data_IF_068751671606
#
_entry.id   IF_068751671606
#
_cell.length_a   1.000
_cell.length_b   1.000
_cell.length_c   1.000
_cell.angle_alpha   90.00
_cell.angle_beta   90.00
_cell.angle_gamma   90.00
#
_symmetry.space_group_name_H-M   'P 1'
#
loop_
_entity.id
_entity.type
_entity.pdbx_description
1 polymer ?
#
# COMPACT_ATOMS: atom_id res chain seq x y z
N UNK A 1 30.79 -62.43 4.90
CA UNK A 1 29.76 -63.20 4.61
C UNK A 1 29.10 -64.28 5.56
N UNK A 2 27.71 -63.63 6.02
CA UNK A 2 26.92 -64.06 6.69
C UNK A 2 25.70 -63.68 6.79
N UNK A 3 24.27 -63.90 6.82
CA UNK A 3 23.22 -63.14 6.42
C UNK A 3 21.95 -62.84 7.09
N UNK A 4 21.56 -62.06 7.53
CA UNK A 4 20.06 -61.54 8.40
C UNK A 4 19.36 -62.63 8.45
N UNK A 5 18.63 -62.84 9.31
CA UNK A 5 17.38 -63.18 9.68
C UNK A 5 16.81 -62.17 10.89
N UNK A 6 16.00 -61.09 10.69
CA UNK A 6 14.48 -60.97 11.41
C UNK A 6 14.45 -61.20 12.88
N UNK A 7 14.03 -60.10 13.56
CA UNK A 7 13.28 -60.27 14.71
C UNK A 7 12.44 -59.27 14.65
N UNK A 8 10.92 -59.65 14.17
CA UNK A 8 9.85 -58.80 14.55
C UNK A 8 9.78 -57.91 15.65
N UNK A 9 9.69 -57.49 15.96
CA UNK A 9 9.62 -56.07 17.01
C UNK A 9 7.68 -55.30 16.94
N UNK A 10 6.88 -55.47 17.65
CA UNK A 10 5.66 -55.01 17.30
C UNK A 10 6.09 -53.50 17.20
N UNK A 11 5.43 -52.89 16.20
CA UNK A 11 4.85 -51.16 16.42
C UNK A 11 3.56 -51.05 17.12
N UNK A 12 3.68 -50.91 18.16
CA UNK A 12 2.38 -50.33 18.70
C UNK A 12 2.90 -48.92 19.75
N UNK A 13 2.23 -48.05 18.08
CA UNK A 13 2.01 -46.63 19.01
C UNK A 13 1.12 -46.07 20.25
N UNK A 14 1.86 -45.21 21.59
CA UNK A 14 1.36 -45.41 22.73
C UNK A 14 -0.02 -44.24 22.31
N UNK A 15 -0.87 -44.65 22.54
CA UNK A 15 -2.14 -43.97 22.06
C UNK A 15 -1.94 -42.22 23.20
N UNK A 16 -1.50 -41.46 22.31
CA UNK A 16 -1.80 -40.00 22.60
C UNK A 16 -3.87 -39.63 23.29
N UNK A 17 -3.79 -39.72 24.23
CA UNK A 17 -5.06 -38.89 25.45
C UNK A 17 -4.44 -38.43 25.69
N UNK A 18 -5.00 -36.86 25.12
CA UNK A 18 -4.80 -35.14 25.81
C UNK A 18 -5.57 -35.51 27.29
N UNK A 19 -5.33 -35.38 28.17
CA UNK A 19 -5.77 -35.74 29.75
C UNK A 19 -6.76 -34.71 29.77
N UNK A 20 -8.63 -34.58 29.47
CA UNK A 20 -9.83 -34.13 29.57
C UNK A 20 -9.47 -33.97 31.06
N UNK A 21 -10.03 -32.39 31.22
CA UNK A 21 -10.41 -31.26 32.68
C UNK A 21 -11.15 -32.70 33.25
N UNK A 22 -11.15 -33.31 34.34
CA UNK A 22 -12.35 -34.00 35.08
C UNK A 22 -13.02 -33.02 36.03
N UNK A 23 -14.78 -32.70 35.37
CA UNK A 23 -15.50 -32.46 36.38
C UNK A 23 -15.47 -33.48 37.96
N UNK A 24 -15.66 -33.24 38.95
CA UNK A 24 -15.62 -33.46 40.17
C UNK A 24 -16.23 -34.91 40.43
N UNK A 25 -15.52 -35.37 40.56
CA UNK A 25 -15.76 -36.55 42.21
C UNK A 25 -17.06 -37.81 41.28
N UNK A 26 -16.63 -39.09 42.59
CA UNK A 26 -15.46 -39.85 43.45
C UNK A 26 -14.64 -40.98 42.68
N UNK A 27 -13.69 -40.89 43.66
CA UNK A 27 -13.13 -42.41 44.07
C UNK A 27 -13.18 -43.44 43.67
N UNK A 28 -12.64 -44.33 43.06
CA UNK A 28 -12.82 -45.79 42.77
C UNK A 28 -11.04 -46.43 42.64
N UNK A 29 -10.23 -46.78 43.40
CA UNK A 29 -8.75 -47.39 43.35
C UNK A 29 -9.17 -48.40 42.92
N UNK A 30 -8.07 -48.39 41.47
CA UNK A 30 -7.85 -49.05 40.94
C UNK A 30 -6.11 -49.52 41.19
N UNK A 31 -5.73 -51.04 41.97
CA UNK A 31 -4.13 -50.83 41.63
C UNK A 31 -3.77 -51.11 40.82
N UNK A 32 -2.51 -49.98 40.43
CA UNK A 32 -1.27 -50.14 39.67
C UNK A 32 -0.60 -51.09 39.75
N UNK A 33 -0.07 -52.04 38.83
CA UNK A 33 0.94 -53.24 38.59
C UNK A 33 2.03 -51.86 37.79
N UNK A 34 3.24 -52.53 38.63
CA UNK A 34 4.57 -51.55 37.87
C UNK A 34 4.41 -52.98 36.32
N UNK A 35 5.15 -51.95 35.51
CA UNK A 35 5.35 -52.16 34.04
C UNK A 35 7.03 -52.02 34.23
N UNK A 36 7.65 -52.85 33.67
CA UNK A 36 9.43 -52.40 33.71
C UNK A 36 9.67 -51.31 32.87
N UNK A 37 10.52 -50.90 33.15
CA UNK A 37 11.78 -50.09 32.41
C UNK A 37 11.30 -49.38 31.32
N UNK A 38 11.55 -48.49 31.73
CA UNK A 38 11.31 -46.61 31.06
C UNK A 38 13.16 -47.23 30.59
N UNK A 39 12.97 -47.32 28.62
CA UNK A 39 14.08 -46.50 27.69
C UNK A 39 14.25 -44.97 27.97
N UNK A 40 15.43 -44.68 28.32
CA UNK A 40 15.93 -42.99 28.72
C UNK A 40 15.48 -42.58 27.26
N UNK A 41 14.16 -41.67 26.82
CA UNK A 41 13.80 -41.26 25.95
C UNK A 41 14.50 -39.95 26.12
N UNK A 42 15.51 -39.30 24.83
CA UNK A 42 16.18 -38.49 24.39
C UNK A 42 15.70 -37.17 24.54
N UNK A 43 16.37 -36.76 25.67
CA UNK A 43 15.70 -35.13 26.32
C UNK A 43 15.38 -34.24 25.06
N UNK A 44 16.52 -34.35 24.10
CA UNK A 44 15.75 -33.18 23.43
C UNK A 44 14.55 -33.50 22.91
N UNK A 45 14.16 -34.54 22.15
CA UNK A 45 12.97 -35.10 21.63
C UNK A 45 11.92 -34.49 23.00
N UNK A 46 12.12 -35.02 24.23
CA UNK A 46 10.65 -34.40 25.18
C UNK A 46 10.58 -32.82 25.12
N UNK A 47 12.15 -32.12 25.32
CA UNK A 47 12.21 -30.72 25.34
C UNK A 47 11.22 -30.20 23.80
N UNK A 48 11.59 -31.02 22.75
CA UNK A 48 10.87 -30.18 21.24
C UNK A 48 9.56 -30.87 21.40
N UNK A 49 9.07 -31.63 22.02
CA UNK A 49 7.42 -32.21 21.96
C UNK A 49 6.99 -30.94 22.96
N UNK A 50 7.31 -31.12 23.97
CA UNK A 50 6.90 -30.19 25.08
C UNK A 50 6.99 -28.43 24.71
N UNK A 51 7.97 -28.20 23.75
CA UNK A 51 7.85 -26.71 22.69
C UNK A 51 6.93 -26.48 21.80
N UNK A 52 6.80 -28.01 21.11
CA UNK A 52 5.28 -28.07 20.01
C UNK A 52 4.47 -27.93 20.77
N UNK A 53 4.22 -28.48 21.85
CA UNK A 53 2.92 -28.31 22.58
C UNK A 53 2.35 -27.38 22.96
N UNK A 54 3.36 -26.25 23.98
CA UNK A 54 3.37 -25.29 24.69
C UNK A 54 3.30 -23.78 23.27
N UNK A 55 3.96 -23.69 22.42
CA UNK A 55 3.82 -22.77 21.40
C UNK A 55 2.23 -22.93 21.05
N UNK A 56 2.12 -24.21 20.27
CA UNK A 56 1.28 -24.70 19.25
C UNK A 56 0.09 -24.48 20.51
N UNK A 57 0.07 -24.73 21.80
CA UNK A 57 -1.06 -24.28 22.51
C UNK A 57 -1.48 -22.72 22.16
N UNK A 58 -0.07 -22.27 22.39
CA UNK A 58 -0.57 -20.47 22.15
C UNK A 58 -0.95 -20.29 20.58
N UNK A 59 -0.26 -21.11 19.45
CA UNK A 59 -1.15 -20.59 18.20
C UNK A 59 -2.77 -21.18 17.88
N UNK A 60 -2.49 -22.02 18.31
CA UNK A 60 -4.22 -22.74 18.43
C UNK A 60 -5.36 -22.25 19.27
N UNK A 61 -4.48 -21.19 20.25
CA UNK A 61 -5.31 -20.54 21.21
C UNK A 61 -5.46 -19.14 20.25
N UNK A 62 -4.48 -18.78 19.13
CA UNK A 62 -4.92 -17.38 19.02
C UNK A 62 -5.52 -17.45 17.24
N UNK A 63 -5.29 -18.68 16.70
CA UNK A 63 -5.89 -19.14 15.08
C UNK A 63 -7.42 -19.96 15.47
N UNK A 64 -8.08 -19.66 16.72
CA UNK A 64 -9.59 -19.57 16.69
C UNK A 64 -10.20 -19.95 15.68
N UNK A 65 -9.92 -18.98 14.32
CA UNK A 65 -10.65 -18.98 13.12
C UNK A 65 -9.54 -18.46 11.96
N UNK A 66 -9.54 -19.37 10.97
CA UNK A 66 -8.53 -18.80 9.59
C UNK A 66 -8.86 -17.29 8.69
N UNK A 67 -10.23 -17.11 9.54
CA UNK A 67 -10.55 -15.57 9.19
C UNK A 67 -10.15 -14.40 9.92
N UNK A 68 -9.46 -14.45 11.11
CA UNK A 68 -9.03 -13.68 11.73
C UNK A 68 -7.45 -12.85 10.82
N UNK A 69 -6.44 -13.83 10.91
CA UNK A 69 -5.59 -13.73 9.96
C UNK A 69 -5.61 -13.38 8.24
N UNK A 70 -7.35 -13.31 7.81
CA UNK A 70 -7.62 -13.17 6.35
C UNK A 70 -7.47 -11.67 5.72
N UNK A 71 -7.40 -11.56 5.31
CA UNK A 71 -7.15 -9.80 4.45
C UNK A 71 -7.39 -9.91 3.19
N UNK A 72 -8.14 -8.72 2.04
CA UNK A 72 -7.86 -8.15 1.05
C UNK A 72 -6.82 -7.55 0.90
N UNK A 73 -6.11 -7.97 -0.22
CA UNK A 73 -4.70 -7.00 -0.59
C UNK A 73 -4.97 -5.48 -1.39
N UNK A 74 -4.32 -4.79 -2.08
CA UNK A 74 -4.49 -3.87 -2.61
C UNK A 74 -4.92 -4.24 -3.97
N UNK A 75 -5.16 -5.20 -4.56
CA UNK A 75 -5.37 -5.99 -5.99
C UNK A 75 -7.10 -6.50 -5.81
N UNK A 76 -7.33 -7.13 -4.61
CA UNK A 76 -9.05 -7.70 -3.96
C UNK A 76 -8.61 -8.66 -3.81
N UNK A 77 -7.48 -9.82 -3.73
CA UNK A 77 -7.23 -10.69 -3.82
C UNK A 77 -7.11 -11.29 -2.09
N UNK A 78 -7.85 -12.22 -2.19
CA UNK A 78 -7.58 -12.67 -0.71
C UNK A 78 -6.37 -13.47 -0.51
N UNK A 79 -5.66 -12.88 0.84
CA UNK A 79 -4.17 -13.17 1.35
C UNK A 79 -4.55 -13.20 2.74
N UNK A 80 -3.71 -14.31 3.17
CA UNK A 80 -3.92 -15.34 4.62
C UNK A 80 -2.62 -14.31 5.02
N UNK A 81 -2.93 -13.20 5.75
CA UNK A 81 -1.72 -12.75 6.71
C UNK A 81 -1.11 -13.58 8.20
N UNK A 82 0.01 -14.08 7.93
CA UNK A 82 0.91 -14.69 8.67
C UNK A 82 1.39 -12.88 9.45
N UNK A 83 0.96 -13.15 10.60
CA UNK A 83 1.51 -11.79 11.66
C UNK A 83 3.02 -12.02 12.06
N UNK A 84 3.40 -13.37 12.23
CA UNK A 84 4.31 -14.26 12.58
C UNK A 84 5.71 -14.18 11.23
N UNK A 85 6.44 -13.82 10.79
CA UNK A 85 7.78 -14.64 10.44
C UNK A 85 7.07 -15.86 10.62
N UNK A 86 7.61 -17.30 9.81
CA UNK A 86 7.28 -18.25 9.88
C UNK A 86 7.29 -18.65 11.19
N UNK A 87 6.25 -20.11 11.73
CA UNK A 87 6.90 -20.59 12.93
C UNK A 87 8.42 -20.91 12.61
N UNK A 88 8.56 -20.92 11.76
CA UNK A 88 10.50 -21.84 11.65
C UNK A 88 10.83 -20.43 11.21
N UNK A 89 10.90 -19.39 11.72
CA UNK A 89 11.90 -17.77 11.27
C UNK A 89 11.73 -17.01 12.74
N UNK A 90 11.26 -17.35 13.95
CA UNK A 90 11.49 -16.57 15.32
C UNK A 90 12.43 -16.52 16.12
N UNK A 91 12.87 -15.55 16.81
CA UNK A 91 14.41 -16.20 17.45
C UNK A 91 14.24 -17.30 18.58
N UNK A 92 14.81 -18.01 18.13
CA UNK A 92 14.43 -18.90 19.24
C UNK A 92 14.92 -20.72 18.74
N UNK A 93 14.44 -20.89 17.42
CA UNK A 93 14.97 -22.02 16.87
C UNK A 93 16.43 -22.17 16.02
N UNK A 94 16.97 -23.23 15.99
CA UNK A 94 18.05 -23.58 14.84
C UNK A 94 17.78 -24.11 13.87
N UNK A 95 18.25 -24.16 12.87
CA UNK A 95 17.89 -24.43 11.26
C UNK A 95 17.34 -25.87 10.74
N UNK A 96 18.24 -26.50 12.51
CA UNK A 96 17.96 -28.03 12.41
C UNK A 96 16.78 -28.43 12.64
N UNK A 97 16.48 -27.49 14.19
CA UNK A 97 15.02 -27.58 14.85
C UNK A 97 13.98 -27.29 13.44
N UNK A 98 14.12 -26.30 12.91
CA UNK A 98 13.11 -25.65 12.31
C UNK A 98 12.65 -27.46 10.93
N UNK A 99 14.20 -27.59 10.22
CA UNK A 99 13.92 -29.25 9.69
C UNK A 99 13.25 -29.74 10.35
N UNK A 100 13.23 -30.41 11.53
CA UNK A 100 13.02 -31.58 11.86
C UNK A 100 11.43 -30.94 12.71
N UNK A 101 10.84 -30.28 12.83
CA UNK A 101 9.45 -29.69 12.86
C UNK A 101 8.90 -29.85 11.29
N UNK A 102 9.14 -29.52 10.36
CA UNK A 102 8.58 -29.61 9.46
C UNK A 102 8.53 -30.77 8.95
N UNK A 103 9.80 -32.14 9.30
CA UNK A 103 9.51 -33.11 8.57
C UNK A 103 8.35 -33.96 9.82
N UNK A 104 7.93 -33.69 10.99
CA UNK A 104 7.05 -33.90 11.96
C UNK A 104 5.81 -33.57 11.25
N UNK A 105 5.77 -32.40 10.87
CA UNK A 105 3.98 -31.86 10.59
C UNK A 105 4.25 -33.03 8.85
N UNK A 106 4.87 -32.78 8.32
CA UNK A 106 4.55 -33.54 7.11
C UNK A 106 4.49 -35.16 7.39
N UNK A 107 4.97 -36.05 8.35
CA UNK A 107 5.01 -37.09 9.03
C UNK A 107 3.52 -36.81 9.54
N UNK A 108 2.95 -36.09 10.25
CA UNK A 108 1.49 -36.39 10.72
C UNK A 108 0.47 -36.10 9.89
N UNK A 109 0.87 -35.61 8.62
CA UNK A 109 0.17 -34.87 7.61
C UNK A 109 -0.17 -36.31 7.15
N UNK A 110 0.86 -36.81 6.25
CA UNK A 110 0.68 -37.84 6.03
C UNK A 110 -0.06 -39.50 6.46
N UNK A 111 0.07 -39.25 8.12
CA UNK A 111 -0.14 -40.01 8.69
C UNK A 111 -2.15 -39.93 9.24
N UNK A 112 -2.75 -38.62 8.89
CA UNK A 112 -3.56 -38.13 8.72
C UNK A 112 -4.61 -38.62 7.83
N UNK A 113 -4.50 -38.16 6.20
CA UNK A 113 -4.29 -38.53 4.98
C UNK A 113 -4.40 -40.38 4.82
N UNK A 114 -3.64 -40.94 5.77
CA UNK A 114 -3.47 -42.55 4.78
C UNK A 114 -4.80 -43.17 6.10
N UNK A 115 -4.33 -42.94 7.37
CA UNK A 115 -4.87 -44.05 8.47
C UNK A 115 -6.84 -42.66 8.61
N UNK A 116 -7.19 -42.22 7.67
CA UNK A 116 -8.22 -41.20 8.03
C UNK A 116 -8.51 -40.77 9.71
N UNK A 117 -7.16 -40.26 10.18
CA UNK A 117 -7.59 -39.57 11.75
C UNK A 117 -8.23 -38.82 11.48
N UNK A 118 -9.52 -39.07 12.45
CA UNK A 118 -10.90 -37.92 12.87
C UNK A 118 -10.74 -37.28 13.78
N UNK A 119 -9.73 -36.74 14.34
CA UNK A 119 -9.25 -35.98 15.48
C UNK A 119 -9.68 -34.46 15.55
N UNK A 120 -10.29 -33.61 15.59
CA UNK A 120 -10.43 -32.42 15.37
C UNK A 120 -9.21 -31.58 15.70
N UNK A 121 -8.36 -31.66 16.98
CA UNK A 121 -7.27 -31.10 17.56
C UNK A 121 -6.35 -31.91 16.48
N UNK A 122 -6.21 -32.30 15.88
CA UNK A 122 -4.87 -33.05 14.43
C UNK A 122 -5.35 -31.85 13.43
N UNK A 123 -6.59 -32.06 12.93
CA UNK A 123 -7.02 -31.03 12.41
C UNK A 123 -6.75 -29.24 12.10
N UNK A 124 -7.04 -28.90 13.21
CA UNK A 124 -6.97 -27.61 13.53
C UNK A 124 -4.79 -27.11 13.47
N UNK A 125 -4.14 -28.73 13.75
CA UNK A 125 -2.83 -28.07 14.23
C UNK A 125 -1.99 -27.77 12.60
N UNK A 126 -2.44 -29.23 12.15
CA UNK A 126 -2.51 -29.32 10.53
C UNK A 126 -2.86 -27.90 9.52
N UNK A 127 -3.88 -27.84 9.74
CA UNK A 127 -4.92 -26.08 9.50
C UNK A 127 -3.62 -25.38 9.53
N UNK A 128 -3.61 -25.03 10.79
CA UNK A 128 -2.51 -23.96 11.34
C UNK A 128 -1.04 -24.10 10.43
N UNK A 129 -0.33 -25.10 10.25
CA UNK A 129 0.78 -25.66 9.75
C UNK A 129 0.65 -25.21 8.30
N UNK A 130 -0.07 -25.56 7.62
CA UNK A 130 -0.70 -25.91 6.08
C UNK A 130 -0.89 -24.13 5.68
N UNK A 131 -1.66 -23.03 6.38
CA UNK A 131 -1.71 -21.73 6.15
C UNK A 131 -0.53 -21.23 6.40
N UNK A 132 0.24 -21.24 7.63
CA UNK A 132 1.56 -20.69 7.69
C UNK A 132 2.36 -21.22 6.28
N UNK A 133 2.29 -22.35 6.16
CA UNK A 133 3.55 -22.58 4.68
C UNK A 133 2.87 -22.76 3.13
N UNK A 134 1.65 -21.47 3.55
CA UNK A 134 0.53 -21.55 2.08
C UNK A 134 0.28 -22.25 1.23
N UNK A 135 0.18 -23.85 1.98
CA UNK A 135 0.07 -24.94 1.16
C UNK A 135 -1.85 -24.97 1.23
N UNK A 136 -2.34 -24.28 0.18
CA UNK A 136 -3.53 -24.55 -0.06
C UNK A 136 -4.50 -26.45 -0.49
N UNK A 137 -3.35 -26.78 -1.25
CA UNK A 137 -3.87 -27.85 -1.79
C UNK A 137 -4.00 -29.04 -0.75
N UNK A 138 -2.74 -29.39 -0.02
CA UNK A 138 -2.50 -30.07 0.98
C UNK A 138 -3.68 -29.54 1.91
N UNK A 139 -4.31 -28.69 1.93
CA UNK A 139 -5.31 -28.22 2.86
C UNK A 139 -6.48 -28.68 2.81
N UNK A 140 -6.32 -28.62 1.35
CA UNK A 140 -8.27 -29.16 0.33
C UNK A 140 -7.84 -30.49 0.75
N UNK A 141 -6.87 -31.34 0.25
CA UNK A 141 -7.14 -32.58 0.57
C UNK A 141 -7.28 -33.03 2.16
N UNK A 142 -6.25 -32.71 3.15
CA UNK A 142 -6.97 -32.62 4.47
C UNK A 142 -8.87 -32.70 4.64
N UNK A 143 -9.22 -31.38 3.82
CA UNK A 143 -10.70 -31.24 4.14
C UNK A 143 -11.83 -32.56 4.03
N UNK A 144 -10.82 -33.22 2.89
CA UNK A 144 -11.84 -34.20 2.40
C UNK A 144 -12.06 -35.81 3.14
N UNK A 145 -10.58 -36.01 4.12
CA UNK A 145 -10.76 -36.90 5.04
C UNK A 145 -11.82 -37.15 6.54
N UNK A 146 -12.24 -35.87 6.56
CA UNK A 146 -13.01 -35.59 7.35
C UNK A 146 -14.97 -35.89 7.39
N UNK A 147 -15.17 -35.93 7.84
CA UNK A 147 -17.41 -35.79 7.60
C UNK A 147 -17.26 -34.03 7.10
N UNK A 148 -18.03 -33.93 6.00
CA UNK A 148 -18.32 -33.09 5.28
C UNK A 148 -19.24 -31.70 5.63
N UNK A 149 -19.83 -32.35 6.79
CA UNK A 149 -21.19 -31.63 7.45
C UNK A 149 -20.21 -30.99 9.02
N UNK A 150 -19.14 -30.87 9.38
CA UNK A 150 -18.45 -30.60 10.81
C UNK A 150 -18.24 -29.58 10.81
N UNK A 151 -18.63 -28.98 11.64
CA UNK A 151 -18.37 -26.99 11.64
C UNK A 151 -17.50 -26.45 10.88
N UNK A 152 -16.27 -27.28 11.38
CA UNK A 152 -15.04 -26.87 10.95
C UNK A 152 -14.49 -27.09 9.90
N UNK A 153 -15.15 -27.72 9.01
CA UNK A 153 -15.02 -28.33 7.69
C UNK A 153 -15.64 -27.70 6.94
N UNK A 154 -17.06 -26.99 7.25
CA UNK A 154 -17.87 -25.79 6.67
C UNK A 154 -16.88 -24.65 6.48
N UNK A 155 -16.27 -24.32 7.88
CA UNK A 155 -15.53 -22.73 7.96
C UNK A 155 -14.33 -23.15 6.82
N UNK A 156 -13.50 -24.29 7.08
CA UNK A 156 -12.54 -24.74 5.76
C UNK A 156 -12.31 -24.30 4.42
N UNK A 157 -14.04 -25.20 3.82
CA UNK A 157 -14.57 -24.67 3.09
C UNK A 157 -14.93 -23.41 2.23
N UNK A 158 -15.37 -22.76 3.27
CA UNK A 158 -15.46 -21.33 3.34
C UNK A 158 -14.41 -20.48 2.86
N UNK A 159 -13.49 -20.45 3.66
CA UNK A 159 -12.19 -20.10 3.90
C UNK A 159 -11.29 -20.36 2.11
N UNK A 160 -11.55 -21.76 1.42
CA UNK A 160 -10.72 -22.10 0.44
C UNK A 160 -11.64 -21.73 -0.73
N UNK A 161 -12.83 -21.30 -0.42
CA UNK A 161 -13.91 -20.88 -1.52
C UNK A 161 -13.48 -19.64 -1.61
N UNK A 162 -12.91 -18.79 -0.56
CA UNK A 162 -12.70 -17.23 -1.49
C UNK A 162 -11.31 -17.52 -1.34
N UNK A 163 -10.08 -18.17 -1.23
CA UNK A 163 -8.73 -17.78 -1.71
C UNK A 163 -8.92 -18.65 -3.29
N UNK A 164 -10.34 -19.67 -3.47
CA UNK A 164 -10.25 -19.21 -4.88
C UNK A 164 -9.99 -21.48 -5.14
N UNK A 165 -9.73 -22.01 -4.45
CA UNK A 165 -9.16 -23.24 -4.61
C UNK A 165 -11.01 -23.94 -4.87
N UNK A 166 -12.08 -23.79 -4.45
CA UNK A 166 -13.10 -24.65 -4.68
C UNK A 166 -13.96 -23.36 -4.75
N UNK A 167 -15.03 -23.77 -6.07
CA UNK A 167 -16.17 -22.97 -6.31
C UNK A 167 -17.09 -22.55 -5.69
N UNK A 168 -17.40 -21.46 -5.56
CA UNK A 168 -18.48 -20.83 -4.31
C UNK A 168 -19.75 -21.30 -5.07
N UNK A 169 -20.05 -22.57 -3.82
CA UNK A 169 -21.62 -23.25 -3.85
C UNK A 169 -22.89 -22.13 -2.99
N UNK A 170 -23.68 -22.51 -3.46
CA UNK A 170 -24.82 -22.18 -2.79
C UNK A 170 -25.22 -22.64 -1.37
N UNK A 171 -24.48 -23.74 -1.05
CA UNK A 171 -24.01 -24.40 0.29
C UNK A 171 -23.62 -23.43 1.37
N UNK A 172 -22.58 -22.68 0.86
CA UNK A 172 -21.84 -21.68 1.49
C UNK A 172 -22.31 -20.57 1.63
N UNK A 173 -23.43 -20.42 1.32
CA UNK A 173 -24.39 -19.29 1.33
C UNK A 173 -25.23 -18.86 2.49
N UNK A 174 -25.06 -19.47 3.38
CA UNK A 174 -26.16 -19.76 4.97
C UNK A 174 -25.09 -18.70 6.13
N UNK A 175 -25.93 -18.01 6.60
CA UNK A 175 -25.73 -16.68 7.33
C UNK A 175 -24.15 -16.62 7.78
N UNK A 176 -23.39 -15.99 7.35
CA UNK A 176 -22.20 -15.57 7.34
C UNK A 176 -22.26 -15.24 8.86
N UNK A 177 -21.61 -15.55 10.06
CA UNK A 177 -21.07 -14.97 11.29
C UNK A 177 -20.32 -13.74 11.32
N UNK A 178 -19.10 -13.54 10.37
CA UNK A 178 -18.38 -12.38 10.54
C UNK A 178 -18.85 -11.66 9.52
N UNK A 179 -18.65 -10.25 9.40
CA UNK A 179 -18.76 -9.00 8.49
C UNK A 179 -17.46 -9.15 7.49
N UNK A 180 -16.39 -9.43 7.96
CA UNK A 180 -15.24 -9.93 6.98
C UNK A 180 -16.40 -10.98 5.77
N UNK A 181 -16.37 -12.15 6.03
CA UNK A 181 -17.06 -12.95 5.45
C UNK A 181 -18.35 -12.69 4.59
N UNK A 182 -19.40 -11.92 5.03
CA UNK A 182 -20.32 -11.41 4.41
C UNK A 182 -20.08 -10.73 3.33
N UNK A 183 -18.82 -9.33 3.44
CA UNK A 183 -18.54 -8.56 2.20
C UNK A 183 -17.63 -9.20 1.52
N UNK A 184 -16.77 -9.98 1.85
CA UNK A 184 -15.86 -11.28 1.03
C UNK A 184 -16.22 -11.79 0.03
N UNK A 185 -17.85 -12.45 0.57
CA UNK A 185 -18.77 -13.09 -0.08
C UNK A 185 -19.42 -12.17 -1.46
N UNK A 186 -19.73 -11.14 -1.21
CA UNK A 186 -20.09 -10.19 -1.67
C UNK A 186 -19.35 -9.43 -2.78
N UNK A 187 -18.41 -9.40 -2.29
CA UNK A 187 -17.24 -8.99 -3.09
C UNK A 187 -16.67 -10.02 -4.61
N UNK A 188 -16.61 -11.03 -4.12
CA UNK A 188 -16.27 -12.49 -4.78
C UNK A 188 -17.58 -12.94 -5.72
N UNK A 189 -18.75 -13.07 -5.48
CA UNK A 189 -19.56 -13.03 -6.32
C UNK A 189 -20.33 -11.66 -7.04
N UNK A 190 -19.48 -10.74 -6.94
CA UNK A 190 -20.10 -9.27 -7.83
C UNK A 190 -20.97 -8.77 -7.35
N UNK A 191 -21.94 -8.95 -6.61
CA UNK A 191 -23.06 -8.83 -5.78
C UNK A 191 -23.11 -7.30 -4.82
N UNK A 192 -21.85 -6.74 -4.84
CA UNK A 192 -21.68 -5.49 -3.84
C UNK A 192 -23.29 -4.06 -4.17
N UNK A 193 -24.08 -3.97 -2.90
CA UNK A 193 -25.20 -2.78 -3.19
C UNK A 193 -23.97 -1.30 -3.43
N UNK A 194 -24.59 -0.21 -3.73
CA UNK A 194 -24.30 0.90 -2.83
C UNK A 194 -23.79 0.89 -1.46
N UNK A 195 -25.06 0.60 -0.64
CA UNK A 195 -25.04 0.63 0.82
C UNK A 195 -23.82 -0.36 1.31
N UNK A 196 -23.60 -1.55 0.99
CA UNK A 196 -22.29 -2.15 1.11
C UNK A 196 -21.28 -1.77 0.86
N UNK A 197 -20.93 -0.87 -0.21
CA UNK A 197 -19.78 -0.14 -0.09
C UNK A 197 -20.03 0.97 0.95
N UNK A 198 -20.79 1.92 1.24
CA UNK A 198 -20.75 3.39 2.07
C UNK A 198 -20.35 1.93 3.58
N UNK A 199 -20.77 1.04 3.87
CA UNK A 199 -20.59 0.56 5.33
C UNK A 199 -19.17 -0.41 5.20
N UNK A 200 -18.41 -0.92 4.05
CA UNK A 200 -17.16 -1.27 4.03
C UNK A 200 -16.53 0.00 4.17
N UNK A 201 -16.65 0.53 3.66
CA UNK A 201 -15.84 2.50 3.94
C UNK A 201 -15.84 2.33 5.68
N UNK A 202 -17.08 2.56 6.22
CA UNK A 202 -17.19 3.19 7.78
C UNK A 202 -16.52 2.15 8.43
N UNK A 203 -16.87 0.98 8.40
CA UNK A 203 -15.52 -0.03 8.92
C UNK A 203 -14.49 -0.47 8.88
N UNK A 204 -13.69 0.43 8.02
CA UNK A 204 -12.49 -0.21 7.30
C UNK A 204 -12.07 1.30 8.05
N UNK A 205 -12.52 2.41 8.04
CA UNK A 205 -12.47 3.62 8.98
C UNK A 205 -11.63 3.73 10.37
N UNK A 206 -13.63 3.19 10.49
CA UNK A 206 -13.45 2.79 12.34
C UNK A 206 -12.35 2.21 12.93
N UNK A 207 -11.90 0.87 11.83
CA UNK A 207 -10.99 0.01 12.36
C UNK A 207 -11.38 -1.25 13.07
N UNK A 208 -13.03 -1.34 12.74
CA UNK A 208 -13.58 -2.47 13.16
C UNK A 208 -12.95 -3.97 12.60
N UNK A 209 -13.07 -3.75 11.18
CA UNK A 209 -12.64 -4.36 10.23
C UNK A 209 -12.08 -4.49 9.08
N UNK A 210 -10.32 -4.64 9.66
CA UNK A 210 -9.31 -4.02 9.17
C UNK A 210 -8.72 -4.99 7.81
N UNK A 211 -9.06 -6.17 8.04
CA UNK A 211 -9.21 -6.67 6.80
C UNK A 211 -9.53 -6.61 5.47
N UNK A 212 -10.91 -6.03 5.65
CA UNK A 212 -11.64 -4.82 4.32
C UNK A 212 -10.49 -4.22 3.78
N UNK A 213 -9.54 -3.76 4.29
CA UNK A 213 -8.62 -2.04 3.88
C UNK A 213 -8.38 -2.50 1.90
N UNK A 214 -7.80 -3.73 1.66
CA UNK A 214 -7.76 -3.77 0.58
C UNK A 214 -8.99 -3.21 -0.46
N UNK A 215 -10.09 -3.94 -0.23
CA UNK A 215 -11.24 -4.03 -0.98
C UNK A 215 -11.75 -2.44 -0.79
N UNK A 216 -11.82 -1.80 0.64
CA UNK A 216 -12.22 -0.38 0.66
C UNK A 216 -11.13 0.78 0.06
N UNK A 217 -10.04 -0.19 -0.55
CA UNK A 217 -9.23 0.43 -1.61
C UNK A 217 -9.79 0.77 -3.11
N UNK A 218 -10.15 -0.73 -3.27
CA UNK A 218 -10.22 -0.84 -5.09
C UNK A 218 -11.29 0.12 -5.01
N UNK A 219 -12.60 0.09 -3.77
CA UNK A 219 -13.69 0.83 -3.99
C UNK A 219 -13.66 2.09 -4.20
N UNK A 220 -12.29 3.03 -3.82
CA UNK A 220 -12.31 4.25 -3.24
C UNK A 220 -11.00 5.24 -3.53
N UNK A 221 -10.23 4.36 -4.19
CA UNK A 221 -8.74 4.80 -5.21
C UNK A 221 -8.82 5.93 -5.35
N UNK A 222 -10.34 6.49 -6.05
CA UNK A 222 -10.67 7.34 -7.51
C UNK A 222 -11.59 8.56 -6.40
N UNK A 223 -12.00 8.32 -5.58
CA UNK A 223 -13.21 8.99 -4.96
C UNK A 223 -12.23 10.27 -3.84
N UNK A 224 -12.06 11.60 -4.79
CA UNK A 224 -11.18 12.53 -4.08
C UNK A 224 -12.00 13.38 -3.31
N UNK A 225 -13.57 13.34 -3.63
CA UNK A 225 -14.52 14.53 -2.63
C UNK A 225 -15.29 13.83 -2.48
N UNK A 226 -16.28 14.74 -1.34
CA UNK A 226 -17.80 14.26 -0.55
C UNK A 226 -16.85 13.85 0.52
N UNK A 227 -17.68 12.77 1.69
CA UNK A 227 -17.68 12.68 3.16
C UNK A 227 -16.65 11.34 2.64
N UNK A 228 -16.99 10.37 2.32
CA UNK A 228 -16.30 9.15 1.96
C UNK A 228 -15.00 8.89 1.31
N UNK A 229 -14.03 9.64 1.72
CA UNK A 229 -12.90 10.08 0.13
C UNK A 229 -11.77 8.76 0.96
N UNK A 230 -11.15 8.53 -0.27
CA UNK A 230 -9.82 7.84 -0.75
C UNK A 230 -8.68 8.37 1.28
N UNK A 231 -8.54 9.40 1.70
CA UNK A 231 -7.62 9.76 2.31
C UNK A 231 -7.41 8.87 3.64
N UNK A 232 -8.52 8.43 4.05
CA UNK A 232 -8.36 8.25 5.53
C UNK A 232 -8.01 6.14 4.83
N UNK A 233 -8.48 5.77 3.85
CA UNK A 233 -8.04 4.55 3.63
C UNK A 233 -6.47 4.66 3.56
N UNK A 234 -6.46 5.52 3.08
CA UNK A 234 -4.66 5.92 2.64
C UNK A 234 -3.45 5.92 4.09
N UNK A 235 -4.61 6.50 5.09
CA UNK A 235 -3.75 6.75 6.35
C UNK A 235 -3.91 5.40 7.08
N UNK A 236 -4.41 4.69 6.88
CA UNK A 236 -4.86 3.03 7.20
C UNK A 236 -3.79 2.00 6.36
N UNK A 237 -3.77 1.92 5.37
CA UNK A 237 -2.50 1.65 4.15
C UNK A 237 -1.22 2.27 4.58
N UNK A 238 -0.91 3.40 5.13
CA UNK A 238 0.49 3.73 6.07
C UNK A 238 0.70 2.90 6.69
N UNK A 239 -0.18 3.26 7.79
CA UNK A 239 -0.10 2.69 9.22
C UNK A 239 0.35 0.57 8.92
N UNK A 240 -0.03 0.16 8.07
CA UNK A 240 0.56 -1.09 7.49
C UNK A 240 1.04 -1.64 6.67
N UNK A 241 1.60 -0.50 5.88
CA UNK A 241 2.52 -0.66 4.88
C UNK A 241 3.96 -1.37 4.77
N UNK A 242 4.32 -1.81 6.14
CA UNK A 242 5.19 -2.92 6.44
C UNK A 242 4.98 -4.30 6.47
N UNK A 243 3.41 -4.71 6.42
CA UNK A 243 3.02 -5.95 6.27
C UNK A 243 2.95 -6.58 4.77
N UNK A 244 2.77 -5.20 4.07
CA UNK A 244 2.11 -5.12 2.53
C UNK A 244 3.28 -6.07 1.85
N UNK A 245 3.03 -6.63 0.52
CA UNK A 245 3.73 -7.24 -0.11
C UNK A 245 4.75 -5.92 -1.33
N UNK A 246 5.60 -6.44 -1.67
CA UNK A 246 6.62 -5.19 -2.68
C UNK A 246 6.07 -4.72 -3.67
N UNK A 247 5.05 -5.58 -4.31
CA UNK A 247 4.19 -5.34 -5.30
C UNK A 247 2.57 -4.17 -4.92
N UNK A 248 2.11 -4.55 -4.00
CA UNK A 248 1.45 -3.62 -2.95
C UNK A 248 1.87 -2.33 -2.47
N UNK A 249 3.08 -2.50 -2.34
CA UNK A 249 3.71 -1.28 -1.90
C UNK A 249 3.79 -0.79 -2.97
N UNK A 250 4.53 -0.84 -4.22
CA UNK A 250 4.73 -0.30 -5.31
C UNK A 250 3.47 0.59 -5.66
N UNK A 251 2.68 -0.66 -6.33
CA UNK A 251 1.02 0.11 -6.61
C UNK A 251 0.61 1.08 -6.07
N UNK A 252 0.65 1.02 -4.54
CA UNK A 252 -0.14 2.08 -4.01
C UNK A 252 0.73 3.25 -3.82
N UNK A 253 2.04 3.72 -3.73
CA UNK A 253 3.00 4.30 -3.79
C UNK A 253 2.69 5.00 -5.24
N UNK A 254 2.63 4.18 -6.26
CA UNK A 254 2.32 4.71 -7.60
C UNK A 254 1.06 5.91 -7.40
N UNK A 255 -0.09 5.26 -6.86
CA UNK A 255 -1.36 6.15 -6.30
C UNK A 255 -1.19 7.39 -5.95
N UNK A 256 -0.45 7.07 -5.02
CA UNK A 256 -0.13 7.98 -4.14
C UNK A 256 0.83 9.50 -4.27
N UNK A 257 1.28 8.92 -4.78
CA UNK A 257 2.28 10.16 -5.19
C UNK A 257 2.13 10.69 -6.62
N UNK A 258 0.53 10.26 -7.38
CA UNK A 258 0.26 10.98 -8.00
C UNK A 258 -1.03 12.29 -7.51
N UNK A 259 -1.06 11.91 -6.32
CA UNK A 259 -2.32 12.70 -5.60
C UNK A 259 -1.91 13.76 -4.84
N UNK A 260 -0.49 13.22 -4.05
CA UNK A 260 0.06 13.67 -2.72
C UNK A 260 1.29 14.70 -2.96
N UNK A 261 1.79 15.78 -2.59
CA UNK A 261 3.11 16.79 -2.43
C UNK A 261 4.39 15.74 -2.44
N UNK A 262 4.96 16.48 -2.80
CA UNK A 262 6.30 15.79 -2.77
C UNK A 262 6.93 15.80 -1.57
N UNK A 263 6.67 16.30 -0.59
CA UNK A 263 7.12 15.93 1.06
C UNK A 263 6.57 14.80 1.15
N UNK A 264 5.10 14.53 1.66
CA UNK A 264 4.06 13.56 1.50
C UNK A 264 5.15 12.40 0.85
N UNK A 265 4.90 11.99 0.09
CA UNK A 265 5.88 11.36 -1.51
C UNK A 265 7.07 10.92 -0.76
N UNK A 266 7.83 11.87 -0.21
CA UNK A 266 9.45 11.34 0.01
C UNK A 266 9.14 10.96 1.34
N UNK A 267 8.65 10.87 2.37
CA UNK A 267 7.91 10.03 3.50
C UNK A 267 7.66 8.57 3.27
N UNK A 268 6.75 8.47 2.92
CA UNK A 268 6.44 7.26 1.80
C UNK A 268 7.53 6.78 1.48
N UNK A 269 7.83 7.42 0.60
CA UNK A 269 9.15 6.26 0.13
C UNK A 269 10.21 5.82 0.95
N UNK A 270 10.48 6.51 2.44
CA UNK A 270 11.24 6.21 2.76
C UNK A 270 11.13 5.07 3.98
N UNK A 271 9.95 4.76 3.77
CA UNK A 271 9.37 3.70 4.00
C UNK A 271 9.40 2.21 3.24
N UNK A 272 9.30 2.52 1.99
CA UNK A 272 9.37 1.77 1.37
C UNK A 272 10.69 1.47 0.42
N UNK A 273 11.02 2.45 0.14
CA UNK A 273 12.50 2.24 -0.60
C UNK A 273 13.75 1.96 0.11
N UNK A 274 14.82 1.46 -0.78
CA UNK A 274 15.87 1.87 -0.37
C UNK A 274 16.59 3.29 -0.61
N UNK A 275 18.25 3.01 0.09
CA UNK A 275 18.29 4.73 0.14
C UNK A 275 19.02 5.28 -1.04
N UNK A 276 19.39 4.59 -2.32
CA UNK A 276 20.11 4.54 -3.47
C UNK A 276 18.36 4.93 -4.23
N UNK A 277 17.57 4.50 -4.23
CA UNK A 277 16.39 4.74 -4.84
C UNK A 277 16.03 6.12 -4.59
N UNK A 278 15.69 6.08 -3.09
CA UNK A 278 15.32 8.06 -2.99
C UNK A 278 16.74 8.69 -3.34
N UNK A 279 17.83 8.83 -3.52
CA UNK A 279 18.57 9.72 -4.17
C UNK A 279 18.56 10.21 -5.48
N UNK A 280 18.45 8.76 -6.16
CA UNK A 280 17.67 9.29 -7.72
C UNK A 280 16.15 9.73 -8.18
N UNK A 281 15.40 9.58 -6.89
CA UNK A 281 14.57 9.90 -6.95
C UNK A 281 14.29 11.35 -6.37
N UNK A 282 15.31 11.96 -5.80
CA UNK A 282 15.29 13.43 -4.76
C UNK A 282 16.05 14.08 -6.61
N UNK A 283 17.02 13.35 -7.11
CA UNK A 283 17.60 14.11 -7.85
C UNK A 283 16.71 14.16 -9.21
N UNK A 284 16.10 12.96 -9.73
CA UNK A 284 14.70 13.49 -10.52
C UNK A 284 13.46 14.46 -10.17
N UNK A 285 13.23 14.65 -8.59
CA UNK A 285 12.94 15.74 -8.31
C UNK A 285 13.00 16.96 -8.55
N UNK A 286 14.93 17.48 -8.17
CA UNK A 286 15.18 18.07 -7.97
C UNK A 286 15.22 19.15 -9.59
N UNK A 287 15.83 17.58 -10.77
CA UNK A 287 15.55 18.18 -12.55
C UNK A 287 13.83 18.75 -13.15
N UNK A 288 12.99 18.05 -12.53
CA UNK A 288 11.78 18.89 -12.68
C UNK A 288 11.46 20.17 -12.24
N UNK A 289 12.16 20.27 -10.94
CA UNK A 289 12.05 21.65 -10.59
C UNK A 289 13.21 22.94 -11.04
N UNK A 290 13.85 22.37 -11.86
CA UNK A 290 15.17 22.75 -12.76
C UNK A 290 16.30 23.26 -11.83
N UNK A 291 16.16 22.78 -10.10
CA UNK A 291 17.25 22.72 -9.59
C UNK A 291 18.68 22.38 -10.07
N UNK A 292 18.57 20.91 -11.08
CA UNK A 292 19.74 20.30 -11.41
C UNK A 292 20.50 21.11 -12.62
N UNK A 293 19.30 22.03 -13.34
CA UNK A 293 19.83 22.63 -14.77
C UNK A 293 21.04 24.12 -14.27
N UNK A 294 20.74 24.46 -13.02
CA UNK A 294 21.94 25.57 -12.40
C UNK A 294 22.88 25.00 -12.16
N UNK A 295 23.92 24.38 -13.10
CA UNK A 295 25.56 24.32 -12.75
C UNK A 295 26.00 25.51 -11.84
N UNK A 296 26.47 25.16 -10.35
CA UNK A 296 26.97 26.37 -9.93
C UNK A 296 27.78 27.22 -9.83
N UNK A 297 28.19 27.52 -11.04
CA UNK A 297 29.03 27.74 -11.82
C UNK A 297 28.13 29.38 -12.20
N UNK A 298 27.00 28.64 -13.42
CA UNK A 298 26.14 29.12 -13.73
C UNK A 298 24.75 29.96 -12.66
N UNK A 299 24.94 29.53 -11.59
CA UNK A 299 24.20 29.90 -10.73
C UNK A 299 24.83 31.15 -10.31
N UNK A 300 25.90 31.31 -9.43
CA UNK A 300 26.62 32.18 -9.36
C UNK A 300 26.60 33.21 -10.24
N UNK A 301 27.06 33.40 -11.46
CA UNK A 301 26.60 34.10 -12.70
C UNK A 301 25.55 35.14 -12.41
N UNK A 302 24.43 33.96 -12.63
CA UNK A 302 22.79 34.30 -12.48
C UNK A 302 22.48 35.39 -11.33
N UNK A 303 23.35 34.40 -10.85
CA UNK A 303 23.07 35.93 -8.95
C UNK A 303 23.77 37.36 -8.88
N UNK A 304 25.14 36.94 -9.27
CA UNK A 304 25.56 38.14 -9.62
C UNK A 304 25.09 39.35 -10.65
N UNK A 305 24.04 38.82 -11.92
CA UNK A 305 23.97 39.68 -12.46
C UNK A 305 22.13 39.89 -12.08
N UNK A 306 21.42 40.11 -11.33
CA UNK A 306 20.37 39.91 -10.61
C UNK A 306 20.71 41.78 -11.18
N UNK A 307 21.34 42.42 -10.35
CA UNK A 307 21.44 44.15 -11.26
C UNK A 307 21.47 44.15 -12.79
N UNK A 308 21.60 43.47 -13.37
CA UNK A 308 22.19 43.34 -14.92
C UNK A 308 20.61 43.60 -15.73
N UNK A 309 20.58 44.36 -16.77
CA UNK A 309 19.43 44.48 -17.62
C UNK A 309 19.02 43.32 -18.03
N UNK A 310 17.78 42.95 -18.14
CA UNK A 310 17.08 42.02 -18.35
C UNK A 310 17.49 41.86 -20.21
N UNK A 311 18.23 42.48 -21.26
CA UNK A 311 18.59 42.37 -22.16
C UNK A 311 20.03 41.30 -21.70
N UNK A 312 20.90 41.92 -20.68
CA UNK A 312 22.14 41.04 -20.65
C UNK A 312 21.80 39.81 -20.30
N UNK A 313 20.92 39.40 -19.22
CA UNK A 313 20.47 38.39 -18.83
C UNK A 313 19.74 36.91 -19.62
N UNK A 314 19.12 37.79 -20.56
CA UNK A 314 18.52 36.87 -21.52
C UNK A 314 19.50 36.67 -22.74
N UNK A 315 20.48 37.34 -23.28
CA UNK A 315 21.47 36.60 -24.14
C UNK A 315 22.58 35.34 -23.19
N UNK A 316 22.36 35.64 -22.09
CA UNK A 316 23.18 34.83 -20.85
C UNK A 316 22.37 33.57 -21.46
N UNK A 317 21.20 33.60 -20.65
CA UNK A 317 20.28 32.68 -20.86
C UNK A 317 20.51 31.94 -21.95
N UNK A 318 20.28 32.80 -23.20
CA UNK A 318 19.79 31.99 -24.27
C UNK A 318 20.69 31.63 -24.67
N UNK A 319 22.29 31.69 -24.72
CA UNK A 319 23.60 30.86 -25.48
C UNK A 319 23.52 29.43 -24.19
N UNK A 320 22.71 29.13 -23.26
CA UNK A 320 22.83 28.24 -22.47
C UNK A 320 21.30 26.94 -22.54
N UNK A 321 20.46 27.66 -23.69
CA UNK A 321 19.54 27.04 -23.51
C UNK A 321 18.45 27.45 -22.15
N UNK A 322 18.35 27.96 -21.42
CA UNK A 322 18.23 28.37 -19.88
C UNK A 322 16.44 29.60 -19.96
N UNK A 323 16.50 29.86 -21.07
CA UNK A 323 15.25 30.91 -21.27
C UNK A 323 13.78 30.50 -20.38
N UNK A 324 13.53 29.23 -20.12
CA UNK A 324 12.57 29.03 -20.09
C UNK A 324 12.18 29.34 -18.26
N UNK A 325 13.63 29.62 -17.65
CA UNK A 325 13.96 29.74 -16.17
C UNK A 325 13.51 31.41 -15.74
N UNK A 326 13.37 32.19 -16.59
CA UNK A 326 13.50 33.65 -16.68
C UNK A 326 11.84 34.06 -15.81
N UNK A 327 11.50 34.63 -15.29
CA UNK A 327 10.29 34.86 -14.58
C UNK A 327 9.62 35.20 -15.34
N UNK A 328 7.94 34.72 -14.63
CA UNK A 328 7.06 35.29 -15.45
C UNK A 328 6.45 36.75 -16.52
N UNK A 329 6.97 37.82 -15.63
CA UNK A 329 7.21 38.58 -16.44
C UNK A 329 8.24 39.23 -17.08
N UNK A 330 9.34 38.97 -16.87
CA UNK A 330 10.26 38.80 -17.88
C UNK A 330 10.07 38.30 -19.20
N UNK A 331 9.38 36.89 -19.01
CA UNK A 331 8.75 35.91 -20.74
C UNK A 331 7.89 37.00 -21.01
N UNK A 332 7.16 38.05 -20.50
CA UNK A 332 6.05 38.64 -21.12
C UNK A 332 6.42 39.71 -21.91
N UNK A 333 7.58 40.70 -21.28
CA UNK A 333 8.43 41.74 -21.65
C UNK A 333 9.20 41.06 -22.84
N UNK A 334 9.64 40.22 -23.16
CA UNK A 334 10.36 39.91 -24.07
C UNK A 334 9.57 39.30 -25.39
N UNK A 335 8.18 37.88 -24.97
CA UNK A 335 7.52 37.68 -26.00
C UNK A 335 6.64 39.47 -26.36
N UNK A 336 6.68 40.87 -25.51
CA UNK A 336 5.96 41.51 -26.14
C UNK A 336 7.08 42.53 -27.39
N UNK A 337 8.71 41.98 -27.04
CA UNK A 337 9.71 42.70 -27.44
C UNK A 337 9.95 41.93 -29.27
N UNK A 338 11.13 42.66 -29.97
CA UNK A 338 11.54 42.20 -30.96
C UNK A 338 11.86 40.54 -30.95
N UNK A 339 12.28 40.16 -29.92
CA UNK A 339 12.71 38.76 -29.48
C UNK A 339 11.92 37.92 -29.60
N UNK A 340 10.50 37.79 -29.65
CA UNK A 340 9.36 37.16 -29.12
C UNK A 340 9.44 35.80 -30.02
N UNK A 341 9.54 35.98 -31.69
CA UNK A 341 9.49 34.35 -31.94
C UNK A 341 10.96 33.60 -31.71
N UNK A 342 11.94 33.91 -31.26
CA UNK A 342 12.96 33.60 -30.82
C UNK A 342 12.08 32.60 -29.33
N UNK A 343 11.85 33.21 -28.33
CA UNK A 343 11.45 33.33 -27.16
C UNK A 343 10.67 32.05 -27.37
N UNK A 344 9.42 32.24 -27.83
CA UNK A 344 8.57 30.87 -28.52
C UNK A 344 9.14 29.80 -28.95
N UNK A 345 10.21 29.98 -30.24
CA UNK A 345 11.00 28.44 -30.61
C UNK A 345 11.92 28.24 -28.91
N UNK A 346 12.48 28.84 -28.05
CA UNK A 346 13.25 27.79 -27.04
C UNK A 346 12.07 27.68 -25.85
N UNK A 347 10.97 27.96 -26.04
CA UNK A 347 9.93 27.85 -25.04
C UNK A 347 9.53 26.09 -25.69
N UNK A 348 9.14 26.42 -26.89
CA UNK A 348 8.78 24.86 -27.43
C UNK A 348 9.50 23.95 -27.27
N UNK A 349 11.30 24.04 -27.99
CA UNK A 349 12.51 23.44 -28.31
C UNK A 349 12.52 22.72 -26.53
N UNK A 350 12.27 23.48 -25.78
CA UNK A 350 13.02 22.89 -24.89
C UNK A 350 11.54 22.02 -23.68
N UNK A 351 10.43 22.27 -24.22
CA UNK A 351 9.66 20.95 -23.56
C UNK A 351 9.50 19.53 -24.03
N UNK A 352 9.99 19.78 -25.89
CA UNK A 352 10.50 18.71 -26.26
C UNK A 352 12.00 17.91 -25.45
N UNK A 353 12.56 18.64 -25.10
CA UNK A 353 13.73 18.09 -24.17
C UNK A 353 13.42 17.67 -22.67
N UNK A 354 12.53 18.60 -21.96
CA UNK A 354 12.40 18.45 -20.66
C UNK A 354 10.73 18.24 -20.58
N UNK A 355 9.83 17.48 -20.82
CA UNK A 355 8.53 17.75 -20.73
C UNK A 355 7.77 17.59 -19.37
N UNK A 356 8.70 17.35 -18.56
CA UNK A 356 8.21 16.90 -17.01
C UNK A 356 8.75 18.30 -15.83
N UNK A 357 9.48 19.11 -16.83
CA UNK A 357 9.59 20.15 -16.12
C UNK A 357 8.79 21.19 -15.52
N UNK A 358 8.44 21.53 -14.30
CA UNK A 358 7.45 22.17 -13.88
C UNK A 358 7.97 24.10 -14.46
N UNK A 359 9.00 24.52 -14.65
CA UNK A 359 9.41 25.73 -15.05
C UNK A 359 8.97 25.60 -16.61
N UNK A 360 9.39 24.62 -17.22
CA UNK A 360 8.80 24.53 -18.29
C UNK A 360 7.29 24.58 -18.98
N UNK A 361 6.62 23.64 -18.50
CA UNK A 361 5.22 23.97 -17.90
C UNK A 361 4.64 25.37 -17.67
N UNK A 362 5.52 26.11 -16.53
CA UNK A 362 5.42 27.61 -16.57
C UNK A 362 5.55 28.38 -17.52
N UNK A 363 6.31 28.03 -18.27
CA UNK A 363 6.85 29.24 -19.15
C UNK A 363 5.93 29.01 -20.65
N UNK A 364 6.04 27.54 -21.05
CA UNK A 364 4.41 27.83 -21.58
C UNK A 364 3.25 28.19 -21.23
N UNK A 365 2.75 28.00 -19.97
CA UNK A 365 1.56 28.82 -19.26
C UNK A 365 1.64 30.29 -19.39
N UNK A 366 2.84 30.70 -19.91
CA UNK A 366 3.11 32.37 -19.66
C UNK A 366 2.82 32.52 -21.53
N UNK A 367 3.03 31.48 -22.17
CA UNK A 367 3.05 31.46 -24.03
C UNK A 367 1.68 31.42 -23.92
N UNK A 368 0.60 30.84 -23.55
CA UNK A 368 -0.83 30.86 -23.89
C UNK A 368 -1.61 31.88 -23.16
N UNK A 369 -1.11 32.62 -21.72
CA UNK A 369 -1.52 33.92 -21.36
C UNK A 369 -0.89 34.75 -22.56
N UNK A 370 0.55 34.72 -22.86
CA UNK A 370 0.52 35.82 -24.07
C UNK A 370 -0.08 35.57 -25.18
N UNK A 371 -0.67 34.42 -25.83
CA UNK A 371 -1.51 34.23 -27.00
C UNK A 371 -2.99 34.47 -26.89
N UNK A 372 -3.36 34.65 -25.39
CA UNK A 372 -4.51 34.91 -25.14
C UNK A 372 -5.83 33.91 -24.93
N UNK A 373 -4.88 32.43 -24.89
CA UNK A 373 -5.56 31.44 -24.63
C UNK A 373 -5.63 31.37 -23.13
N UNK A 374 -6.66 32.32 -22.62
CA UNK A 374 -7.11 32.41 -21.12
C UNK A 374 -7.58 30.74 -20.18
N UNK A 375 -8.02 29.80 -21.31
CA UNK A 375 -8.78 28.74 -20.38
C UNK A 375 -7.57 27.62 -20.54
N UNK A 376 -6.66 27.61 -21.22
CA UNK A 376 -5.55 26.72 -21.67
C UNK A 376 -4.55 27.12 -20.41
N UNK A 377 -4.49 28.22 -20.30
CA UNK A 377 -3.44 29.14 -19.58
C UNK A 377 -3.98 28.63 -18.09
N UNK A 378 -5.43 28.72 -17.66
CA UNK A 378 -5.75 28.52 -16.28
C UNK A 378 -5.83 26.73 -16.14
N UNK A 379 -6.14 25.95 -17.29
CA UNK A 379 -5.95 24.54 -17.11
C UNK A 379 -4.46 24.31 -17.07
N UNK A 380 -3.51 24.62 -17.29
CA UNK A 380 -2.05 24.59 -17.30
C UNK A 380 -1.46 24.56 -15.69
N UNK A 381 -2.15 25.35 -15.12
CA UNK A 381 -1.62 25.67 -13.93
C UNK A 381 -1.48 24.80 -12.62
N UNK A 382 -2.42 23.29 -13.17
CA UNK A 382 -2.11 22.33 -12.74
C UNK A 382 -0.46 21.40 -12.72
N UNK A 383 -0.23 21.62 -13.48
CA UNK A 383 0.89 21.05 -14.23
C UNK A 383 2.37 22.29 -13.92
N UNK A 384 2.06 23.45 -13.29
CA UNK A 384 3.26 24.09 -13.19
C UNK A 384 3.62 23.82 -11.81
N UNK A 385 3.31 22.75 -10.69
CA UNK A 385 3.49 22.55 -9.57
C UNK A 385 3.81 23.83 -8.70
N UNK A 386 5.11 23.94 -7.31
CA UNK A 386 4.81 24.72 -6.79
C UNK A 386 4.73 26.45 -7.16
N UNK A 387 5.28 26.30 -8.56
CA UNK A 387 5.32 27.72 -9.15
C UNK A 387 3.93 28.52 -10.00
N UNK A 388 3.29 27.84 -9.92
CA UNK A 388 1.65 28.22 -10.30
C UNK A 388 1.13 29.59 -8.99
N UNK A 389 2.22 29.17 -7.35
CA UNK A 389 1.78 30.35 -6.45
C UNK A 389 2.93 31.32 -6.57
N UNK A 390 3.83 31.12 -7.66
CA UNK A 390 4.30 32.52 -7.69
C UNK A 390 3.75 33.60 -7.90
N UNK A 391 4.07 35.14 -7.13
CA UNK A 391 3.37 36.07 -7.79
C UNK A 391 3.15 36.82 -8.34
N UNK A 392 4.30 36.52 -9.33
CA UNK A 392 3.83 36.73 -10.89
C UNK A 392 2.65 35.86 -11.41
N UNK A 393 2.68 34.58 -11.31
CA UNK A 393 1.60 33.38 -11.54
C UNK A 393 0.02 33.32 -11.60
N UNK A 394 -0.06 33.88 -10.02
CA UNK A 394 -1.18 34.86 -9.33
C UNK A 394 -1.68 36.06 -10.31
N UNK A 395 -0.84 37.06 -10.23
CA UNK A 395 -1.37 37.94 -11.11
C UNK A 395 -1.73 38.01 -12.17
N UNK A 396 -1.32 36.71 -13.18
CA UNK A 396 -1.29 36.34 -14.46
C UNK A 396 -2.73 35.65 -14.12
N UNK A 397 -3.21 34.39 -13.22
CA UNK A 397 -4.09 33.61 -12.62
C UNK A 397 -5.46 35.20 -12.83
N UNK A 398 -5.23 35.95 -12.14
CA UNK A 398 -6.23 37.06 -11.76
C UNK A 398 -6.54 37.78 -12.89
N UNK A 399 -5.74 38.19 -13.45
CA UNK A 399 -6.38 38.86 -14.95
C UNK A 399 -7.02 38.02 -15.88
N UNK A 400 -6.20 36.77 -15.99
CA UNK A 400 -6.86 35.71 -16.73
C UNK A 400 -8.17 35.72 -16.39
N UNK A 401 -8.63 34.88 -15.15
CA UNK A 401 -9.86 35.14 -14.45
C UNK A 401 -11.34 36.16 -14.71
N UNK A 402 -10.62 37.46 -14.77
CA UNK A 402 -11.16 38.70 -15.19
C UNK A 402 -11.48 38.95 -16.73
N UNK A 403 -10.59 38.30 -17.69
CA UNK A 403 -10.79 38.22 -19.23
C UNK A 403 -11.99 37.02 -19.44
N UNK A 404 -12.02 36.21 -18.93
CA UNK A 404 -12.66 34.94 -19.24
C UNK A 404 -14.42 35.64 -18.22
N UNK A 405 -14.57 36.35 -17.94
CA UNK A 405 -15.70 36.94 -16.99
C UNK A 405 -16.28 36.24 -15.60
N UNK A 406 -14.89 35.81 -15.16
CA UNK A 406 -14.86 35.05 -13.75
C UNK A 406 -14.32 36.46 -12.93
N UNK A 407 -15.10 37.47 -12.92
CA UNK A 407 -14.40 38.68 -12.34
C UNK A 407 -14.77 38.76 -11.01
N UNK A 408 -15.20 38.51 -10.78
CA UNK A 408 -15.27 38.80 -8.54
C UNK A 408 -14.52 37.84 -8.24
N UNK A 409 -14.08 36.22 -8.55
CA UNK A 409 -12.79 35.79 -8.46
C UNK A 409 -11.36 36.30 -8.61
N UNK A 410 -11.11 36.55 -9.66
CA UNK A 410 -10.15 37.18 -10.25
C UNK A 410 -9.47 38.51 -9.57
N UNK A 411 -10.66 39.22 -9.01
CA UNK A 411 -10.45 40.44 -8.32
C UNK A 411 -9.96 40.32 -7.10
N UNK A 412 -10.84 39.42 -6.33
CA UNK A 412 -10.69 38.52 -4.99
C UNK A 412 -8.71 37.78 -4.81
N UNK A 413 -8.40 37.47 -6.37
CA UNK A 413 -6.91 36.88 -6.31
C UNK A 413 -6.10 38.28 -6.01
N UNK A 414 -6.44 38.95 -6.73
CA UNK A 414 -5.43 39.83 -6.94
C UNK A 414 -5.27 41.06 -5.66
N UNK A 415 -6.56 40.97 -5.23
CA UNK A 415 -6.50 41.67 -3.65
C UNK A 415 -5.92 40.76 -2.72
N UNK A 416 -5.99 39.52 -2.37
CA UNK A 416 -4.96 38.98 -1.73
C UNK A 416 -3.33 38.87 -1.69
N UNK A 417 -3.01 39.06 -3.42
CA UNK A 417 -1.73 39.52 -3.66
C UNK A 417 -1.55 40.67 -3.07
N UNK A 418 -2.56 42.14 -3.16
CA UNK A 418 -1.84 42.99 -2.77
C UNK A 418 -1.47 43.26 -1.52
N UNK A 419 -2.53 42.52 -0.70
CA UNK A 419 -2.81 42.18 1.13
C UNK A 419 -1.09 41.61 1.62
N UNK A 420 -0.52 40.85 0.17
CA UNK A 420 0.95 40.43 0.66
C UNK A 420 2.21 41.23 0.03
N UNK A 421 1.88 42.29 -0.85
CA UNK A 421 2.47 43.03 -1.52
C UNK A 421 2.36 44.50 -1.57
N UNK A 422 1.77 44.99 -0.14
CA UNK A 422 1.07 46.20 -0.37
C UNK A 422 1.52 47.55 -0.80
N UNK A 423 2.84 47.85 -1.33
CA UNK A 423 3.77 48.67 -2.21
C UNK A 423 3.78 48.62 -3.74
N UNK A 424 2.99 47.48 -3.91
CA UNK A 424 2.96 47.15 -5.65
C UNK A 424 1.49 48.16 -6.32
N UNK A 425 2.25 49.52 -6.43
CA UNK A 425 1.41 50.29 -7.14
C UNK A 425 0.64 49.95 -8.38
N UNK A 426 1.32 48.85 -9.34
CA UNK A 426 1.15 48.30 -10.59
C UNK A 426 -0.17 48.01 -10.31
N UNK A 427 -0.22 47.02 -9.03
CA UNK A 427 -1.02 45.98 -8.59
C UNK A 427 -2.84 46.39 -8.10
N UNK A 428 -2.36 47.68 -7.34
CA UNK A 428 -3.58 48.89 -7.20
C UNK A 428 -4.40 49.23 -8.42
N UNK A 429 -3.34 49.74 -9.54
CA UNK A 429 -4.08 50.49 -10.67
C UNK A 429 -4.86 49.85 -11.26
N UNK A 430 -3.92 48.18 -11.07
CA UNK A 430 -5.27 47.26 -11.84
C UNK A 430 -6.10 46.64 -11.40
N UNK A 431 -6.06 46.55 -9.77
CA UNK A 431 -7.58 46.45 -8.91
C UNK A 431 -8.40 47.37 -9.54
N UNK A 432 -8.06 48.94 -9.53
CA UNK A 432 -8.67 49.70 -9.45
C UNK A 432 -9.70 50.15 -11.04
N UNK A 433 -8.78 49.61 -11.96
CA UNK A 433 -9.31 49.35 -13.77
C UNK A 433 -10.48 48.12 -13.27
N UNK A 434 -10.17 47.17 -12.93
CA UNK A 434 -10.80 45.88 -12.73
C UNK A 434 -12.24 45.73 -12.12
N UNK A 435 -12.02 47.14 -11.09
CA UNK A 435 -13.48 47.28 -10.13
C UNK A 435 -14.39 48.66 -10.70
N UNK A 436 -13.65 49.36 -11.64
CA UNK A 436 -14.85 50.47 -12.36
C UNK A 436 -15.53 49.75 -13.37
N UNK A 437 -14.99 48.54 -14.01
CA UNK A 437 -15.52 47.79 -15.09
C UNK A 437 -16.48 46.52 -14.13
#
# INVERSE_FOLDING_TARGET
>A
MQILEKEKTNDLWPEITLSSYVEKAPTILVKKRKSEGLVPRNPEIIRLKSKILEYFSGALNEVHSPFSSLRIDLFGEFRFQTDATSPFEEEGLSEREKNLLKIFFEELLERALEEHQADPEVFQVLQSFLLHEQNLDEYLELTQVYDQDLPFILEAKRFLALMGKIEYSNFLKEESSSRFQKYGILWKSGSLSLEDRETIYDLVVTGEEPGLLGLAWILFKHETTGFRTVFPIERRILTLIESLSSEEKESFFKTYSARHGYLETYFVLRRIYPREYRKAWLEGEKQKNGRSVLLGSLQDKILQSQDESLEKRYALLKKNHLVYTLSPFELLILLNSTESSNVQKEIGGVEERLPDSYLTKRAKSVLYFFEKKFEEFLKSLEHCGRFRFSPEMLYLQGSALVEIGRTQEGIKLLENLLIKFPDADYLRLVLERYKKN
#
